data_IF_438244488085
#
_entry.id   IF_438244488085
#
_cell.length_a   1.000
_cell.length_b   1.000
_cell.length_c   1.000
_cell.angle_alpha   90.00
_cell.angle_beta   90.00
_cell.angle_gamma   90.00
#
_symmetry.space_group_name_H-M   'P 1'
#
loop_
_entity.id
_entity.type
_entity.pdbx_description
1 polymer ?
#
# COMPACT_ATOMS: atom_id res chain seq x y z
N UNK A 1 -38.32 19.12 8.98
CA UNK A 1 -37.94 18.96 8.73
C UNK A 1 -37.75 18.85 8.76
N UNK A 2 -37.49 18.91 8.56
CA UNK A 2 -36.81 18.76 8.97
C UNK A 2 -35.73 17.73 8.93
N UNK A 3 -35.36 16.83 8.30
CA UNK A 3 -35.48 15.98 8.25
C UNK A 3 -33.87 15.72 8.33
N UNK A 4 -33.60 15.96 7.89
CA UNK A 4 -32.74 16.41 7.53
C UNK A 4 -31.51 15.70 8.15
N UNK A 5 -31.48 15.84 8.88
CA UNK A 5 -30.68 15.95 9.96
C UNK A 5 -29.79 14.25 10.09
N UNK A 6 -31.05 13.43 9.49
CA UNK A 6 -30.19 11.98 9.84
C UNK A 6 -29.46 12.01 8.52
N UNK A 7 -28.84 12.70 7.81
CA UNK A 7 -27.85 12.41 6.94
C UNK A 7 -26.97 12.81 7.74
N UNK A 8 -26.55 13.14 8.45
CA UNK A 8 -25.18 13.93 8.41
C UNK A 8 -24.83 12.29 9.47
N UNK A 9 -25.27 11.50 10.12
CA UNK A 9 -24.53 10.55 10.89
C UNK A 9 -23.94 9.70 9.53
N UNK A 10 -24.18 9.80 8.11
CA UNK A 10 -23.67 9.11 6.92
C UNK A 10 -22.30 9.91 6.72
N UNK A 11 -21.98 10.85 7.25
CA UNK A 11 -20.83 11.11 6.47
C UNK A 11 -19.87 10.92 7.47
N UNK A 12 -20.13 10.95 9.01
CA UNK A 12 -18.98 10.21 9.21
C UNK A 12 -18.56 9.27 8.98
N UNK A 13 -19.32 8.53 8.63
CA UNK A 13 -18.70 6.97 7.86
C UNK A 13 -18.15 6.87 7.29
N UNK A 14 -18.15 7.81 6.32
CA UNK A 14 -16.81 7.84 5.36
C UNK A 14 -15.87 8.03 5.93
N UNK A 15 -15.93 8.85 6.49
CA UNK A 15 -14.21 9.46 6.99
C UNK A 15 -13.55 8.29 7.58
N UNK A 16 -14.43 7.11 8.26
CA UNK A 16 -13.50 6.07 8.64
C UNK A 16 -13.44 4.81 7.60
N UNK A 17 -13.40 5.08 6.74
CA UNK A 17 -13.33 4.65 5.14
C UNK A 17 -11.97 4.87 4.25
N UNK A 18 -11.61 5.92 4.75
CA UNK A 18 -10.16 6.21 4.28
C UNK A 18 -9.30 5.76 3.22
N UNK A 19 -8.84 5.48 2.40
CA UNK A 19 -8.61 4.27 1.93
C UNK A 19 -6.94 4.41 2.49
N UNK A 20 -6.52 3.69 2.38
CA UNK A 20 -4.68 3.34 3.00
C UNK A 20 -4.07 4.10 1.99
N UNK A 21 -2.57 4.55 2.36
CA UNK A 21 -1.71 4.92 1.12
C UNK A 21 -1.34 3.70 0.51
N UNK A 22 0.01 3.98 -0.44
CA UNK A 22 0.29 3.16 -1.50
C UNK A 22 1.53 3.29 -1.20
N UNK A 23 2.37 2.37 -1.94
CA UNK A 23 3.45 2.16 -2.66
C UNK A 23 3.43 2.31 -3.81
N UNK A 24 4.30 3.05 -4.28
CA UNK A 24 4.73 2.65 -5.71
C UNK A 24 6.38 2.98 -5.87
N UNK A 25 7.07 2.22 -6.60
CA UNK A 25 8.17 2.93 -7.39
C UNK A 25 8.23 3.99 -7.81
N UNK A 26 9.68 4.76 -7.02
CA UNK A 26 9.52 6.20 -7.80
C UNK A 26 9.90 6.63 -9.39
N UNK A 27 10.78 5.81 -9.48
CA UNK A 27 11.24 5.38 -10.97
C UNK A 27 10.33 5.41 -11.95
N UNK A 28 9.58 4.40 -11.88
CA UNK A 28 8.34 3.71 -12.88
C UNK A 28 6.97 4.35 -12.52
N UNK A 29 6.66 5.03 -11.54
CA UNK A 29 5.67 5.06 -10.88
C UNK A 29 4.38 3.51 -11.05
N UNK A 30 5.58 2.81 -10.99
CA UNK A 30 4.69 1.04 -10.55
C UNK A 30 3.85 1.12 -9.25
N UNK A 31 2.59 0.52 -9.19
CA UNK A 31 1.93 0.57 -7.90
C UNK A 31 2.44 -0.79 -8.13
N UNK A 32 3.00 -0.68 -6.25
CA UNK A 32 3.61 -1.88 -5.45
C UNK A 32 2.69 -2.31 -4.43
N UNK A 33 1.21 -2.01 -4.13
CA UNK A 33 0.31 -2.33 -3.20
C UNK A 33 -0.11 -1.29 -2.37
N UNK A 34 -1.05 -1.55 -1.72
CA UNK A 34 -1.83 -1.00 -0.23
C UNK A 34 -0.78 -0.80 1.01
N UNK A 35 -0.53 0.38 1.41
CA UNK A 35 -0.11 -0.02 3.09
C UNK A 35 -1.12 -0.04 3.95
N UNK A 36 -1.46 -1.18 4.17
CA UNK A 36 -2.83 -1.62 5.07
C UNK A 36 -2.24 -3.08 5.93
N UNK A 37 -2.98 -3.14 6.60
CA UNK A 37 -2.42 -4.29 7.59
C UNK A 37 -3.15 -5.13 7.60
N UNK A 38 -4.56 -4.77 6.65
CA UNK A 38 -5.64 -6.09 6.15
C UNK A 38 -4.83 -7.05 5.56
N UNK A 39 -5.19 -8.53 6.32
CA UNK A 39 -4.23 -9.34 5.18
C UNK A 39 -5.44 -9.98 4.21
N UNK A 40 -6.68 -9.57 4.41
CA UNK A 40 -7.64 -10.02 3.60
C UNK A 40 -7.38 -9.30 2.29
N UNK A 41 -6.64 -8.04 2.13
CA UNK A 41 -6.94 -7.46 1.53
C UNK A 41 -6.55 -7.59 0.42
N UNK A 42 -6.63 -8.29 -0.99
CA UNK A 42 -6.22 -8.51 -2.18
C UNK A 42 -4.30 -7.60 -2.46
N UNK A 43 -4.94 -6.51 -2.38
CA UNK A 43 -3.85 -5.44 -2.89
C UNK A 43 -2.48 -4.88 -1.48
N UNK A 44 -3.25 -5.65 -0.55
CA UNK A 44 -2.06 -4.98 0.77
C UNK A 44 -0.65 -5.73 0.47
N UNK A 45 0.48 -5.09 0.91
CA UNK A 45 1.52 -5.61 1.25
C UNK A 45 1.32 -6.64 2.65
N UNK A 46 0.73 -6.80 2.80
CA UNK A 46 0.10 -7.64 4.51
C UNK A 46 -0.02 -8.78 3.91
N UNK A 47 -1.16 -9.18 2.60
CA UNK A 47 -1.32 -10.09 2.51
C UNK A 47 -0.55 -11.34 1.68
N UNK A 48 -0.42 -12.27 2.44
CA UNK A 48 0.64 -13.22 2.47
C UNK A 48 0.49 -13.88 0.95
N UNK A 49 -0.85 -14.17 1.00
CA UNK A 49 -1.17 -14.77 -0.69
C UNK A 49 -1.48 -13.89 -1.80
N UNK A 50 -1.09 -12.32 -1.79
CA UNK A 50 -1.37 -11.50 -2.63
C UNK A 50 -0.29 -11.18 -3.25
N UNK A 51 -0.62 -10.18 -4.75
CA UNK A 51 0.47 -9.57 -5.59
C UNK A 51 1.03 -9.31 -5.17
N UNK A 52 1.39 -8.47 -4.22
CA UNK A 52 1.70 -7.54 -3.27
C UNK A 52 2.57 -7.79 -1.90
N UNK A 53 2.38 -8.75 -1.46
CA UNK A 53 2.53 -9.72 0.05
C UNK A 53 3.13 -10.89 -0.24
N UNK A 54 3.39 -11.31 -0.96
CA UNK A 54 3.65 -12.68 -0.83
C UNK A 54 4.46 -12.78 -1.06
N UNK A 55 5.60 -13.75 -0.01
CA UNK A 55 6.61 -13.94 -0.48
C UNK A 55 7.40 -14.26 -1.79
N UNK A 56 6.34 -15.18 -2.64
CA UNK A 56 6.82 -15.39 -3.89
C UNK A 56 6.72 -14.16 -4.71
N UNK A 57 5.73 -13.39 -4.76
CA UNK A 57 5.37 -12.66 -5.78
C UNK A 57 6.74 -11.64 -6.05
N UNK A 58 6.98 -11.26 -7.76
CA UNK A 58 7.73 -10.51 -7.99
C UNK A 58 7.93 -9.12 -7.64
N UNK A 59 6.80 -8.57 -7.03
CA UNK A 59 5.66 -7.42 -7.41
C UNK A 59 5.69 -7.04 -5.54
N UNK A 60 6.62 -7.98 -4.87
CA UNK A 60 5.93 -7.92 -3.27
C UNK A 60 7.23 -7.55 -2.98
N UNK A 61 7.02 -6.39 -1.77
CA UNK A 61 8.34 -6.34 -0.65
C UNK A 61 8.97 -6.64 0.12
N UNK A 62 7.97 -8.18 0.09
CA UNK A 62 7.80 -9.33 0.97
C UNK A 62 9.22 -10.40 0.36
N UNK A 63 9.12 -10.55 -0.90
CA UNK A 63 10.28 -11.31 -1.82
C UNK A 63 11.18 -11.20 -1.35
N UNK A 64 12.12 -11.95 -0.76
CA UNK A 64 13.71 -11.75 -0.74
C UNK A 64 14.46 -12.10 -1.92
N UNK A 65 13.69 -12.64 -2.92
CA UNK A 65 14.85 -12.34 -3.72
C UNK A 65 14.05 -11.85 -5.24
N UNK A 66 13.41 -10.91 -4.87
CA UNK A 66 12.47 -10.14 -5.98
C UNK A 66 13.25 -8.61 -5.73
N UNK A 67 12.97 -8.17 -6.96
CA UNK A 67 13.33 -6.83 -7.11
C UNK A 67 13.22 -5.71 -6.33
N UNK A 68 11.75 -5.98 -5.42
CA UNK A 68 11.05 -5.21 -4.60
C UNK A 68 11.77 -5.73 -3.06
N UNK A 69 11.96 -6.74 -3.22
CA UNK A 69 12.13 -7.63 -1.39
C UNK A 69 13.62 -7.92 -1.35
N UNK A 70 14.58 -8.18 -2.04
CA UNK A 70 15.60 -8.45 -1.99
C UNK A 70 16.79 -7.33 -1.24
N UNK A 71 17.10 -7.66 -0.24
CA UNK A 71 17.96 -6.60 0.79
C UNK A 71 19.19 -5.95 -0.06
N UNK A 72 19.29 -6.38 -0.90
CA UNK A 72 20.68 -6.09 -1.46
C UNK A 72 20.14 -5.23 -2.51
N UNK A 73 19.14 -5.13 -3.14
CA UNK A 73 18.06 -4.69 -4.29
C UNK A 73 18.25 -2.99 -4.08
N UNK A 74 18.88 -2.40 -5.06
CA UNK A 74 19.10 -0.91 -5.10
C UNK A 74 17.36 -0.34 -5.37
N UNK A 75 16.31 -0.86 -5.54
CA UNK A 75 15.03 -0.71 -5.63
C UNK A 75 14.15 -1.27 -4.27
N UNK A 76 14.77 -2.05 -3.12
CA UNK A 76 14.07 -2.45 -2.06
C UNK A 76 14.24 -1.72 -1.03
N UNK A 77 12.98 -1.39 -0.50
CA UNK A 77 12.60 -0.85 0.79
C UNK A 77 13.81 -1.36 1.99
N UNK A 78 14.24 -2.85 1.62
CA UNK A 78 14.44 -3.74 2.76
C UNK A 78 16.33 -3.29 2.30
N UNK A 79 16.46 -2.84 1.97
CA UNK A 79 18.25 -2.43 1.59
C UNK A 79 18.25 -0.78 2.37
N UNK A 80 19.12 -0.77 3.03
CA UNK A 80 18.99 0.22 3.73
C UNK A 80 20.17 1.29 3.00
N UNK A 81 20.70 0.87 1.77
CA UNK A 81 21.44 1.24 0.93
C UNK A 81 20.73 1.50 -0.29
N UNK A 82 19.64 1.43 -0.36
CA UNK A 82 18.96 1.72 -1.82
C UNK A 82 19.04 2.96 -2.01
N UNK A 83 18.93 3.36 -3.24
CA UNK A 83 18.83 4.65 -3.84
C UNK A 83 17.25 5.38 -4.52
N UNK A 84 16.77 4.12 -4.40
CA UNK A 84 15.16 4.13 -5.67
C UNK A 84 14.67 3.15 -4.83
N UNK A 85 14.10 3.26 -3.42
CA UNK A 85 13.11 2.39 -2.68
C UNK A 85 12.17 3.25 -3.05
N UNK A 86 11.14 2.12 -2.51
CA UNK A 86 9.66 2.61 -3.21
C UNK A 86 9.20 3.81 -2.02
N UNK A 87 8.35 4.99 -2.72
CA UNK A 87 7.65 5.59 -2.10
C UNK A 87 6.54 5.74 -1.22
N UNK A 88 5.73 6.13 -0.35
CA UNK A 88 4.48 5.94 0.22
C UNK A 88 3.77 7.64 -0.57
N UNK A 89 2.68 7.11 -1.54
CA UNK A 89 1.84 7.83 -1.36
C UNK A 89 0.61 8.06 -0.35
N UNK A 90 0.23 9.47 -0.51
CA UNK A 90 -1.33 8.81 0.81
C UNK A 90 -2.16 9.55 -0.69
N UNK A 91 -2.92 8.69 -0.19
CA UNK A 91 -4.20 8.98 -1.60
C UNK A 91 -5.11 10.04 -1.00
N UNK A 92 -5.41 10.78 0.49
CA UNK A 92 -6.20 11.61 1.03
C UNK A 92 -6.10 12.62 1.18
N UNK A 93 -4.76 13.35 0.70
CA UNK A 93 -4.49 14.39 0.75
C UNK A 93 -3.63 14.22 -0.32
N UNK A 94 -3.34 14.14 -0.44
CA UNK A 94 -2.59 14.24 -1.57
C UNK A 94 -1.79 14.85 -2.06
#
# INVERSE_FOLDING_TARGET
>A
MRKIVTFISLFIATAVNAAPPILIDQKTGRYLGNLSTNQNDPDSVSNPHGRYGSKDSEDSINNPNGKYGDFQSNDSPNNPYATNAPIVLDREGN
#
